data_IF_926131788303
#
_entry.id   IF_926131788303
#
_cell.length_a   1.000
_cell.length_b   1.000
_cell.length_c   1.000
_cell.angle_alpha   90.00
_cell.angle_beta   90.00
_cell.angle_gamma   90.00
#
_symmetry.space_group_name_H-M   'P 1'
#
loop_
_entity.id
_entity.type
_entity.pdbx_description
1 polymer ?
#
# COMPACT_ATOMS: atom_id res chain seq x y z
N UNK A 1 -22.94 -2.95 28.87
CA UNK A 1 -22.81 -3.26 27.14
C UNK A 1 -22.13 -2.13 26.81
N UNK A 2 -20.73 -2.42 26.03
CA UNK A 2 -20.47 -1.59 25.02
C UNK A 2 -20.97 -1.49 23.65
N UNK A 3 -21.01 -0.55 23.31
CA UNK A 3 -21.77 -0.07 22.17
C UNK A 3 -20.16 -0.52 20.96
N UNK A 4 -20.12 -1.24 20.51
CA UNK A 4 -18.46 -1.12 20.11
C UNK A 4 -18.74 -0.72 18.10
N UNK A 5 -18.34 0.74 18.06
CA UNK A 5 -18.48 1.38 16.81
C UNK A 5 -18.22 0.48 16.07
N UNK A 6 -18.71 0.24 14.49
CA UNK A 6 -18.80 -0.62 13.75
C UNK A 6 -17.43 -0.48 13.09
N UNK A 7 -16.59 0.44 12.80
CA UNK A 7 -15.04 0.25 12.41
C UNK A 7 -13.98 0.81 12.96
N UNK A 8 -14.17 0.35 14.13
CA UNK A 8 -13.11 0.42 15.33
C UNK A 8 -11.58 -0.39 14.58
N UNK A 9 -11.49 -1.13 13.85
CA UNK A 9 -10.15 -2.22 13.53
C UNK A 9 -10.56 -1.53 11.67
N UNK A 10 -11.06 -0.88 11.37
CA UNK A 10 -11.18 -0.87 9.91
C UNK A 10 -10.25 -0.01 9.69
N UNK A 11 -9.44 0.20 8.26
CA UNK A 11 -8.52 1.04 7.67
C UNK A 11 -8.96 1.81 6.70
N UNK A 12 -8.41 3.18 6.38
CA UNK A 12 -8.95 4.36 5.28
C UNK A 12 -7.27 4.17 4.35
N UNK A 13 -6.82 3.87 3.16
CA UNK A 13 -5.94 4.05 2.80
C UNK A 13 -6.31 5.01 1.90
N UNK A 14 -5.45 6.85 1.99
CA UNK A 14 -5.88 7.83 1.44
C UNK A 14 -4.84 8.03 0.49
N UNK A 15 -5.57 7.75 -0.79
CA UNK A 15 -4.39 8.29 -1.82
C UNK A 15 -4.74 9.98 -2.63
N UNK A 16 -4.80 11.07 -1.56
CA UNK A 16 -5.26 12.17 -2.25
C UNK A 16 -4.67 12.95 -1.34
N UNK A 17 -4.09 14.58 -1.74
CA UNK A 17 -4.15 15.21 -1.05
C UNK A 17 -5.29 16.06 0.12
N UNK A 18 -4.27 15.91 1.76
CA UNK A 18 -5.84 16.11 2.57
C UNK A 18 -6.40 17.68 2.21
N UNK A 19 -6.36 18.67 1.37
CA UNK A 19 -7.27 19.08 1.04
C UNK A 19 -8.41 19.09 0.71
N UNK A 20 -8.31 17.75 -0.05
CA UNK A 20 -9.77 17.34 -0.85
C UNK A 20 -10.57 16.51 0.15
N UNK A 21 -10.93 17.49 1.29
CA UNK A 21 -12.21 17.17 2.18
C UNK A 21 -12.24 15.62 2.90
N UNK A 22 -10.95 15.27 3.33
CA UNK A 22 -10.89 14.06 3.84
C UNK A 22 -11.99 13.75 4.68
N UNK A 23 -12.60 12.33 4.55
CA UNK A 23 -14.17 11.96 5.03
C UNK A 23 -13.60 11.45 6.68
N UNK A 24 -14.70 11.77 7.37
CA UNK A 24 -15.37 11.38 8.82
C UNK A 24 -14.77 10.22 8.70
N UNK A 25 -13.88 9.44 9.42
CA UNK A 25 -13.90 7.95 9.38
C UNK A 25 -13.73 7.84 10.89
N UNK A 26 -14.28 6.60 11.19
CA UNK A 26 -14.39 6.17 12.51
C UNK A 26 -13.14 5.25 12.77
N UNK A 27 -12.74 4.37 11.79
CA UNK A 27 -11.44 3.76 11.72
C UNK A 27 -10.29 4.32 11.86
N UNK A 28 -8.89 4.13 11.52
CA UNK A 28 -7.52 4.50 11.48
C UNK A 28 -7.48 5.14 9.66
N UNK A 29 -6.86 6.20 9.52
CA UNK A 29 -6.66 7.00 8.11
C UNK A 29 -5.15 6.38 8.09
N UNK A 30 -4.72 6.04 6.77
CA UNK A 30 -2.89 6.86 6.10
C UNK A 30 -3.40 6.83 5.67
N UNK A 31 -2.92 8.10 5.34
CA UNK A 31 -2.53 9.01 4.27
C UNK A 31 -1.16 8.61 3.42
N UNK A 32 -1.31 7.85 1.82
CA UNK A 32 -0.86 7.41 1.17
C UNK A 32 0.55 8.26 0.57
N UNK A 33 0.42 9.95 0.25
CA UNK A 33 1.23 10.88 -0.75
C UNK A 33 1.11 12.23 0.39
N UNK A 34 0.90 12.23 1.72
CA UNK A 34 0.91 13.68 2.58
C UNK A 34 1.63 13.39 3.96
N UNK A 35 2.59 14.11 4.91
CA UNK A 35 2.98 14.15 5.84
C UNK A 35 1.85 14.63 6.91
N UNK A 36 0.95 14.91 6.40
CA UNK A 36 0.37 15.84 7.50
C UNK A 36 -0.45 14.76 8.57
N UNK A 37 0.29 14.53 9.78
CA UNK A 37 -0.33 13.55 10.74
C UNK A 37 -1.61 14.05 11.93
N UNK A 38 -2.40 13.46 12.41
CA UNK A 38 -3.20 13.66 13.47
C UNK A 38 -3.09 12.71 14.71
N UNK A 39 -2.78 12.25 15.51
CA UNK A 39 -2.52 11.08 16.07
C UNK A 39 -4.22 11.07 16.76
N UNK A 40 -4.86 12.42 17.26
CA UNK A 40 -6.26 12.54 17.87
C UNK A 40 -7.23 12.18 17.26
N UNK A 41 -6.97 12.36 15.87
CA UNK A 41 -7.77 11.70 15.11
C UNK A 41 -7.54 10.59 14.21
N UNK A 42 -6.52 10.09 14.46
CA UNK A 42 -6.31 8.42 14.10
C UNK A 42 -5.60 8.48 12.48
N UNK A 43 -5.16 10.01 12.49
CA UNK A 43 -4.57 10.28 11.44
C UNK A 43 -3.08 9.88 10.82
N UNK A 44 -2.74 9.04 10.41
CA UNK A 44 -1.01 8.62 10.31
C UNK A 44 -0.34 8.81 8.67
N UNK A 45 0.90 9.03 8.60
CA UNK A 45 1.45 9.21 7.40
C UNK A 45 2.48 7.72 6.86
N UNK A 46 2.08 7.18 5.46
CA UNK A 46 2.97 6.33 5.08
C UNK A 46 4.55 6.86 4.98
N UNK A 47 3.89 8.18 4.44
CA UNK A 47 5.57 8.67 4.07
C UNK A 47 6.57 9.30 4.92
N UNK A 48 6.05 9.67 6.26
CA UNK A 48 6.20 9.56 7.67
C UNK A 48 7.02 8.40 8.23
N UNK A 49 6.04 7.09 8.12
CA UNK A 49 6.55 6.05 8.75
C UNK A 49 7.94 5.60 7.83
N UNK A 50 7.96 6.06 6.55
CA UNK A 50 8.98 5.37 5.73
C UNK A 50 10.42 5.85 6.34
N UNK A 51 10.45 7.18 6.14
CA UNK A 51 11.20 8.05 6.40
C UNK A 51 12.05 7.54 7.93
N UNK A 52 11.23 7.51 9.08
CA UNK A 52 11.50 7.10 10.34
C UNK A 52 12.07 5.58 10.39
N UNK A 53 11.61 4.56 9.29
CA UNK A 53 12.19 3.33 9.50
C UNK A 53 12.43 2.92 8.04
N UNK A 54 13.38 4.34 7.53
CA UNK A 54 14.42 4.21 6.08
C UNK A 54 15.34 2.95 5.92
N UNK A 55 16.32 2.58 6.68
CA UNK A 55 17.16 1.64 6.69
C UNK A 55 16.60 0.45 7.11
N UNK A 56 15.77 -0.19 7.54
CA UNK A 56 15.15 -1.05 7.87
C UNK A 56 14.16 -1.52 6.26
N UNK A 57 13.30 -0.98 6.14
CA UNK A 57 12.68 -0.40 4.69
C UNK A 57 14.07 -0.87 3.91
N UNK A 58 14.83 -0.08 3.90
CA UNK A 58 15.85 -0.16 2.65
C UNK A 58 16.60 -1.63 2.38
N UNK A 59 16.69 -2.13 3.65
CA UNK A 59 17.66 -3.62 3.64
C UNK A 59 16.44 -4.40 3.17
N UNK A 60 15.25 -3.99 3.43
CA UNK A 60 14.11 -5.57 3.60
C UNK A 60 13.77 -4.84 1.79
N UNK A 61 13.94 -3.89 1.34
CA UNK A 61 14.09 -3.77 -0.63
C UNK A 61 15.04 -4.54 -1.10
N UNK A 62 16.25 -4.52 -0.58
CA UNK A 62 17.77 -5.28 -1.06
C UNK A 62 17.37 -6.56 -0.56
N UNK A 63 16.85 -6.77 0.36
CA UNK A 63 16.26 -8.41 0.13
C UNK A 63 15.31 -9.21 -0.57
N UNK A 64 14.64 -8.51 -0.56
CA UNK A 64 14.00 -8.97 -1.96
C UNK A 64 14.48 -9.04 -3.38
N UNK A 65 15.51 -8.15 -3.86
CA UNK A 65 15.68 -7.97 -4.67
C UNK A 65 16.90 -8.87 -5.23
N UNK A 66 17.69 -9.38 -3.99
CA UNK A 66 18.59 -10.56 -4.10
C UNK A 66 17.86 -11.57 -4.37
N UNK A 67 16.55 -12.06 -2.82
CA UNK A 67 16.26 -13.33 -3.34
C UNK A 67 15.56 -13.26 -4.97
N UNK A 68 15.35 -12.35 -5.16
CA UNK A 68 14.63 -12.10 -6.75
C UNK A 68 15.82 -12.52 -7.82
N UNK A 69 17.16 -12.13 -7.79
CA UNK A 69 18.35 -12.44 -8.16
C UNK A 69 18.60 -14.09 -8.28
N UNK A 70 18.55 -14.72 -7.11
CA UNK A 70 18.56 -16.49 -6.67
C UNK A 70 18.05 -16.65 -7.35
N UNK A 71 16.89 -16.93 -8.07
CA UNK A 71 15.68 -17.72 -8.36
C UNK A 71 16.09 -18.59 -9.40
N UNK A 72 16.03 -19.50 -9.21
CA UNK A 72 16.55 -20.72 -10.76
C UNK A 72 15.51 -20.60 -11.68
N UNK A 73 15.81 -20.29 -12.70
CA UNK A 73 15.47 -20.99 -13.90
C UNK A 73 16.20 -22.09 -14.78
N UNK A 74 15.61 -23.28 -15.02
CA UNK A 74 16.11 -24.36 -15.64
C UNK A 74 17.38 -24.69 -14.53
N UNK A 75 17.67 -24.83 -13.06
CA UNK A 75 19.05 -24.69 -12.47
C UNK A 75 19.87 -23.71 -12.33
N UNK A 76 19.56 -22.80 -13.33
CA UNK A 76 20.49 -21.32 -13.38
C UNK A 76 19.44 -20.14 -12.66
N UNK A 77 20.56 -19.24 -11.70
CA UNK A 77 19.95 -18.38 -10.96
C UNK A 77 19.48 -16.85 -11.66
N UNK A 78 18.63 -16.27 -12.06
CA UNK A 78 18.27 -15.09 -12.87
C UNK A 78 19.88 -14.28 -12.51
N UNK A 79 20.63 -13.89 -12.00
CA UNK A 79 21.61 -12.94 -12.45
C UNK A 79 22.44 -13.72 -12.83
N UNK A 80 22.59 -15.34 -12.97
CA UNK A 80 23.58 -15.71 -14.06
C UNK A 80 23.13 -15.57 -15.33
N UNK A 81 21.76 -15.87 -15.35
CA UNK A 81 20.94 -15.69 -16.77
C UNK A 81 21.16 -14.22 -17.62
N UNK A 82 21.64 -13.42 -16.47
CA UNK A 82 21.41 -12.25 -17.60
C UNK A 82 23.56 -11.67 -17.35
N UNK A 83 24.01 -12.72 -16.64
CA UNK A 83 25.25 -12.79 -16.75
C UNK A 83 26.14 -12.28 -18.33
N UNK A 84 26.76 -11.44 -18.63
CA UNK A 84 27.61 -10.65 -19.54
C UNK A 84 28.99 -10.91 -19.42
N UNK A 85 29.45 -11.02 -18.45
CA UNK A 85 30.94 -12.04 -18.61
C UNK A 85 31.64 -12.30 -17.50
N UNK A 86 32.48 -13.08 -16.69
CA UNK A 86 32.63 -13.82 -15.64
C UNK A 86 32.64 -12.35 -14.73
N UNK A 87 32.18 -12.69 -13.29
CA UNK A 87 31.93 -11.54 -12.59
C UNK A 87 31.14 -10.45 -12.67
N UNK A 88 30.52 -10.02 -13.62
CA UNK A 88 29.78 -9.33 -14.88
C UNK A 88 28.08 -9.80 -15.14
N UNK A 89 27.39 -9.19 -14.12
CA UNK A 89 25.93 -9.54 -14.60
C UNK A 89 24.75 -8.15 -14.72
N UNK A 90 24.27 -8.22 -15.83
CA UNK A 90 23.18 -6.96 -16.29
C UNK A 90 22.12 -7.01 -15.27
N UNK A 91 21.86 -8.04 -14.46
CA UNK A 91 21.28 -7.82 -13.72
C UNK A 91 21.47 -6.78 -12.15
N UNK A 92 22.75 -6.24 -12.05
CA UNK A 92 22.62 -4.66 -11.10
C UNK A 92 22.66 -3.52 -12.21
N UNK A 93 22.51 -4.04 -13.33
CA UNK A 93 22.38 -2.66 -13.81
C UNK A 93 20.70 -2.78 -14.32
N UNK A 94 19.78 -3.32 -13.94
CA UNK A 94 18.50 -3.36 -13.75
C UNK A 94 17.84 -2.01 -13.21
N UNK A 95 17.08 -1.26 -13.81
CA UNK A 95 16.49 -0.49 -13.34
C UNK A 95 15.54 -0.54 -11.88
N UNK A 96 15.63 -1.95 -11.23
CA UNK A 96 15.05 -2.21 -10.13
C UNK A 96 15.89 -2.62 -9.27
N UNK A 97 17.46 -2.45 -9.53
CA UNK A 97 17.84 -3.49 -8.92
C UNK A 97 18.91 -1.80 -8.43
N UNK A 98 18.86 -0.46 -10.02
CA UNK A 98 19.72 0.51 -9.33
C UNK A 98 18.46 1.39 -8.55
N UNK A 99 18.68 1.20 -7.25
CA UNK A 99 18.08 2.30 -5.96
C UNK A 99 18.24 3.36 -6.12
N UNK A 100 17.99 4.15 -7.07
CA UNK A 100 18.16 5.50 -7.70
C UNK A 100 16.93 6.29 -7.52
N UNK A 101 16.64 7.30 -6.03
CA UNK A 101 15.43 7.58 -5.85
C UNK A 101 15.02 8.92 -7.13
N UNK A 102 15.89 8.91 -7.70
CA UNK A 102 15.42 10.01 -9.29
C UNK A 102 14.84 9.51 -10.18
N UNK A 103 15.28 8.32 -10.32
CA UNK A 103 15.23 7.73 -11.68
C UNK A 103 13.86 6.53 -11.68
N UNK A 104 13.71 6.27 -10.47
CA UNK A 104 12.54 4.74 -10.43
C UNK A 104 11.66 5.19 -9.27
N UNK A 105 10.55 5.40 -9.71
CA UNK A 105 9.16 5.34 -9.12
C UNK A 105 8.72 4.14 -8.63
N UNK A 106 9.28 3.23 -9.17
CA UNK A 106 9.23 1.69 -8.78
C UNK A 106 9.49 1.57 -7.51
N UNK A 107 10.75 1.83 -6.78
CA UNK A 107 11.41 1.11 -5.77
C UNK A 107 10.25 2.40 -4.45
N UNK A 108 10.22 3.24 -4.53
CA UNK A 108 9.03 3.75 -3.74
C UNK A 108 7.74 3.37 -3.64
N UNK A 109 7.57 2.99 -5.08
CA UNK A 109 6.05 1.98 -4.78
C UNK A 109 6.25 0.91 -3.80
N UNK A 110 7.12 0.07 -3.87
CA UNK A 110 7.42 -1.23 -3.56
C UNK A 110 7.53 -0.64 -1.62
N UNK A 111 8.69 -0.03 -1.80
CA UNK A 111 9.11 0.46 0.06
C UNK A 111 7.54 0.99 0.79
N UNK A 112 6.40 1.85 -0.45
CA UNK A 112 4.99 2.08 0.35
C UNK A 112 4.20 0.92 0.87
N UNK A 113 4.29 -0.02 -0.10
CA UNK A 113 3.96 -1.50 0.59
C UNK A 113 4.63 -2.19 1.03
N UNK A 114 6.19 -1.95 1.28
CA UNK A 114 6.39 -2.53 2.75
C UNK A 114 6.16 -1.93 4.00
N UNK A 115 6.35 -0.57 3.77
CA UNK A 115 5.44 0.03 5.16
C UNK A 115 4.26 -0.05 5.36
N UNK A 116 3.29 -0.07 4.57
CA UNK A 116 1.69 -0.71 5.09
C UNK A 116 2.10 -2.04 5.41
N UNK A 117 2.76 -3.13 4.60
CA UNK A 117 2.46 -4.36 5.37
C UNK A 117 3.21 -4.40 6.54
N UNK A 118 3.86 -4.22 7.01
CA UNK A 118 4.47 -4.13 8.85
C UNK A 118 3.54 -2.72 9.52
N UNK A 119 2.80 -2.38 9.18
CA UNK A 119 1.53 -1.19 9.39
C UNK A 119 0.62 -2.26 10.12
N UNK A 120 0.26 -3.16 9.19
CA UNK A 120 -1.22 -4.09 9.20
C UNK A 120 -0.65 -5.46 9.54
N UNK A 121 0.38 -5.47 9.62
CA UNK A 121 1.05 -6.68 10.58
C UNK A 121 0.62 -6.30 12.37
N UNK A 122 1.08 -4.92 12.50
CA UNK A 122 0.66 -5.21 13.60
C UNK A 122 -0.60 -5.08 14.37
N UNK A 123 -1.69 -5.02 13.68
CA UNK A 123 -2.99 -4.81 14.44
C UNK A 123 -4.42 -6.28 13.79
N UNK A 124 -4.89 -6.00 14.81
CA UNK A 124 -6.48 -6.83 13.99
C UNK A 124 -7.32 -5.56 13.41
N UNK A 125 -6.88 -6.33 11.67
CA UNK A 125 -7.53 -5.57 10.85
C UNK A 125 -8.72 -6.14 10.23
N UNK A 126 -10.33 -5.30 10.56
CA UNK A 126 -11.08 -5.99 9.98
C UNK A 126 -11.47 -5.90 8.61
N UNK A 127 -10.95 -4.89 8.21
CA UNK A 127 -11.60 -4.58 6.56
C UNK A 127 -10.71 -3.38 6.12
N UNK A 128 -9.93 -3.14 4.83
CA UNK A 128 -9.49 -2.15 4.43
C UNK A 128 -10.31 -1.35 2.77
N UNK A 129 -10.53 0.49 3.40
CA UNK A 129 -11.01 0.93 2.63
C UNK A 129 -9.91 1.54 1.50
N UNK A 130 -10.17 1.44 0.56
CA UNK A 130 -8.82 2.35 -0.67
C UNK A 130 -9.52 3.51 -1.24
N UNK A 131 -9.10 5.08 -0.73
CA UNK A 131 -9.84 5.80 -1.80
C UNK A 131 -8.55 6.60 -2.87
N UNK A 132 -8.53 6.02 -3.78
CA UNK A 132 -7.79 6.09 -5.17
C UNK A 132 -8.14 6.55 -6.62
N UNK A 133 -7.56 7.40 -7.37
CA UNK A 133 -7.88 7.29 -8.52
C UNK A 133 -7.00 6.18 -9.19
N UNK A 134 -5.90 5.62 -9.20
CA UNK A 134 -5.02 5.27 -9.47
C UNK A 134 -5.25 3.98 -9.88
N UNK A 135 -5.21 3.47 -10.50
CA UNK A 135 -5.99 1.68 -10.87
C UNK A 135 -4.91 1.12 -10.69
N UNK A 136 -3.32 1.06 -10.99
CA UNK A 136 -2.57 0.17 -10.40
C UNK A 136 -2.48 0.21 -8.91
N UNK A 137 -2.31 1.14 -8.61
CA UNK A 137 -2.62 1.02 -6.55
C UNK A 137 -3.91 0.56 -6.61
N UNK A 138 -5.15 0.56 -7.15
CA UNK A 138 -6.08 -0.13 -6.60
C UNK A 138 -5.67 -1.75 -6.67
N UNK A 139 -5.28 -1.99 -8.15
CA UNK A 139 -5.14 -3.46 -8.14
C UNK A 139 -4.16 -4.26 -7.31
N UNK A 140 -3.05 -3.33 -7.37
CA UNK A 140 -1.99 -3.97 -6.35
C UNK A 140 -2.32 -4.05 -4.53
N UNK A 141 -3.15 -3.14 -4.03
CA UNK A 141 -3.96 -3.67 -2.69
C UNK A 141 -4.85 -4.31 -2.62
N UNK A 142 -5.78 -4.46 -3.68
CA UNK A 142 -6.60 -5.54 -3.63
C UNK A 142 -5.77 -7.29 -3.99
N UNK A 143 -5.42 -7.02 -4.46
CA UNK A 143 -4.38 -8.40 -4.85
C UNK A 143 -3.42 -8.72 -3.07
N UNK A 144 -3.11 -7.53 -2.50
CA UNK A 144 -2.76 -7.52 -1.00
C UNK A 144 -3.41 -7.80 -0.18
N UNK A 145 -4.11 -7.40 -0.08
CA UNK A 145 -5.81 -7.64 0.78
C UNK A 145 -6.16 -8.99 0.46
N UNK A 146 -6.47 -9.63 -0.57
CA UNK A 146 -6.50 -11.42 -1.03
C UNK A 146 -5.65 -12.30 -0.49
N UNK A 147 -4.48 -11.42 -0.63
CA UNK A 147 -3.56 -12.35 0.19
C UNK A 147 -3.39 -12.44 1.63
N UNK A 148 -3.64 -11.49 2.39
CA UNK A 148 -3.89 -11.27 4.04
C UNK A 148 -5.03 -12.05 4.20
N UNK A 149 -5.87 -12.09 3.69
CA UNK A 149 -7.48 -12.35 3.91
C UNK A 149 -8.62 -11.36 3.89
N UNK A 150 -7.76 -10.01 4.16
CA UNK A 150 -8.64 -9.36 4.49
C UNK A 150 -9.94 -8.39 3.62
N UNK A 151 -10.85 -8.32 4.06
CA UNK A 151 -12.49 -7.69 3.53
C UNK A 151 -11.52 -6.41 2.80
N UNK A 152 -11.85 -5.70 1.24
CA UNK A 152 -11.30 -4.87 0.82
C UNK A 152 -12.42 -4.00 -0.02
N UNK A 153 -12.06 -3.16 0.33
CA UNK A 153 -13.43 -2.21 -0.31
C UNK A 153 -12.55 -0.89 -1.37
N UNK A 154 -12.88 -0.27 -2.28
CA UNK A 154 -12.63 0.56 -2.97
C UNK A 154 -14.15 1.68 -2.87
N UNK A 155 -13.07 2.61 -2.95
CA UNK A 155 -14.51 4.46 -3.00
C UNK A 155 -14.16 4.50 -4.35
N UNK A 156 -15.19 4.26 -5.44
CA UNK A 156 -15.34 5.51 -6.55
C UNK A 156 -15.67 6.68 -6.28
N UNK A 157 -15.05 7.66 -6.99
CA UNK A 157 -15.65 8.97 -6.65
C UNK A 157 -17.12 9.42 -6.55
N UNK A 158 -17.84 9.80 -5.50
CA UNK A 158 -18.95 10.96 -5.93
C UNK A 158 -18.71 11.87 -4.84
N UNK A 159 -19.27 12.70 -5.60
CA UNK A 159 -18.75 14.06 -4.77
C UNK A 159 -19.75 14.55 -3.29
N UNK A 160 -19.31 15.17 -2.82
CA UNK A 160 -19.69 16.12 -1.74
C UNK A 160 -21.41 16.69 -1.78
N UNK A 161 -21.95 15.71 -0.76
CA UNK A 161 -23.01 16.19 -0.09
C UNK A 161 -23.61 15.45 0.66
N UNK A 162 -24.02 15.84 1.68
CA UNK A 162 -23.44 15.46 3.41
C UNK A 162 -24.35 13.83 2.97
N UNK A 163 -23.97 12.50 2.64
CA UNK A 163 -23.94 11.38 3.45
C UNK A 163 -23.48 10.09 3.27
N UNK A 164 -23.03 9.44 3.93
CA UNK A 164 -22.63 8.01 4.16
C UNK A 164 -21.51 7.33 3.30
N UNK A 165 -20.37 6.80 3.92
CA UNK A 165 -19.54 6.27 2.79
C UNK A 165 -20.25 5.14 2.35
N UNK A 166 -19.97 5.00 0.70
CA UNK A 166 -20.97 4.26 0.20
C UNK A 166 -20.12 3.23 -0.14
N UNK A 167 -20.14 2.06 0.02
CA UNK A 167 -19.11 1.04 -0.23
C UNK A 167 -19.60 0.02 -1.32
N UNK A 168 -18.96 -0.09 -2.70
CA UNK A 168 -19.10 -0.61 -3.62
C UNK A 168 -18.89 -1.92 -3.65
N UNK A 169 -19.23 -3.08 -2.79
CA UNK A 169 -18.86 -4.28 -2.82
C UNK A 169 -19.16 -4.99 -4.74
N UNK A 170 -17.88 -5.32 -4.65
CA UNK A 170 -17.77 -6.39 -6.39
C UNK A 170 -18.84 -7.09 -6.17
N UNK A 171 -19.81 -6.78 -6.95
CA UNK A 171 -20.99 -8.16 -7.62
C UNK A 171 -22.23 -7.88 -6.39
N UNK A 172 -23.18 -6.57 -5.82
CA UNK A 172 -24.53 -6.45 -6.18
C UNK A 172 -24.70 -5.21 -5.87
N UNK A 173 -25.30 -4.33 -6.48
CA UNK A 173 -25.53 -3.21 -6.38
C UNK A 173 -27.20 -3.25 -5.37
N UNK A 174 -26.45 -2.45 -4.23
CA UNK A 174 -27.99 -2.41 -3.12
C UNK A 174 -27.86 -0.79 -3.25
N UNK A 175 -28.75 -0.59 -3.91
CA UNK A 175 -29.24 0.98 -4.46
C UNK A 175 -29.80 0.87 -3.14
N UNK A 176 -30.17 1.42 -2.05
CA UNK A 176 -31.28 2.13 -1.07
C UNK A 176 -31.12 3.41 -0.86
N UNK A 177 -31.45 4.33 -1.58
CA UNK A 177 -32.45 5.94 -1.25
C UNK A 177 -33.24 5.53 0.11
N UNK A 178 -32.45 6.32 1.00
CA UNK A 178 -33.65 7.13 1.97
C UNK A 178 -32.74 8.59 2.25
#
# INVERSE_FOLDING_TARGET
MFNQSPHQNSILIWDHSVDRNLPDFSGRIYLWRDYSEDPSKARFSIPKYIDQNRIRLRERYNSILFQLGEIRLRNKRIVDWLQIRPGFSYWWMTLIVESNYGKSTFMISVIKLLALEEILDQKDISEIFLHSSDRNLQNVIRKFCKEMKVPFFFCRKRVLGSEKFSISEGSTIICLIF
#
